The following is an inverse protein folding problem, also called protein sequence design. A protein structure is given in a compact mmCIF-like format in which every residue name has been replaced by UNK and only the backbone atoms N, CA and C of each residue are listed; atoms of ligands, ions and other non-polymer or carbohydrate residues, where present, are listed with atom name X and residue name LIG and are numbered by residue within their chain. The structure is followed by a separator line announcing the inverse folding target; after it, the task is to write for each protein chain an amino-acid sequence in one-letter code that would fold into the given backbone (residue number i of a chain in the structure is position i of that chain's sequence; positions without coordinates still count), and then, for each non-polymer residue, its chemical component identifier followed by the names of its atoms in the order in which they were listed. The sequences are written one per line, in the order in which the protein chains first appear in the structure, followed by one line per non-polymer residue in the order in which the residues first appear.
data_IF_672305690410
#
_entry.id   IF_672305690410
#
_cell.length_a   1.000
_cell.length_b   1.000
_cell.length_c   1.000
_cell.angle_alpha   90.00
_cell.angle_beta   90.00
_cell.angle_gamma   90.00
#
_symmetry.space_group_name_H-M   'P 1'
#
loop_
_entity.id
_entity.type
_entity.pdbx_description
1 polymer ?
#
# COMPACT_ATOMS: atom_id res chain seq x y z
N UNK A 1 35.88 4.40 2.00
CA UNK A 1 34.58 3.87 2.76
C UNK A 1 33.41 4.26 2.33
N UNK A 2 32.19 4.23 1.88
CA UNK A 2 31.12 4.61 1.59
C UNK A 2 30.28 4.58 3.36
N UNK A 3 30.21 5.47 3.54
CA UNK A 3 28.37 5.40 4.99
C UNK A 3 27.40 5.84 4.13
N UNK A 4 26.50 4.86 4.21
CA UNK A 4 24.88 4.93 3.90
C UNK A 4 23.85 5.36 5.43
N UNK A 5 23.47 6.47 5.48
CA UNK A 5 23.24 7.18 6.81
C UNK A 5 21.65 7.93 6.86
N UNK A 6 20.83 7.61 7.50
CA UNK A 6 19.54 8.18 7.81
C UNK A 6 19.47 9.25 8.78
N UNK A 7 19.08 10.22 8.56
CA UNK A 7 19.07 11.62 9.14
C UNK A 7 17.99 11.20 10.24
N UNK A 8 17.08 10.34 10.27
CA UNK A 8 15.49 11.00 10.95
C UNK A 8 15.14 11.72 10.38
N UNK A 9 13.47 12.06 11.06
CA UNK A 9 12.74 12.77 10.58
C UNK A 9 12.87 14.23 10.14
N UNK A 10 13.22 14.52 11.57
CA UNK A 10 13.50 15.52 11.55
C UNK A 10 15.16 16.03 11.99
N UNK A 11 15.72 17.30 11.88
CA UNK A 11 17.30 17.74 12.43
C UNK A 11 17.64 17.36 13.77
N UNK A 12 16.17 17.61 14.79
CA UNK A 12 16.51 17.19 16.41
C UNK A 12 16.46 15.47 16.83
N UNK A 13 16.09 14.29 15.07
CA UNK A 13 15.92 13.76 15.30
C UNK A 13 17.60 12.65 14.64
N UNK A 14 18.21 13.27 14.26
CA UNK A 14 19.47 12.46 14.08
C UNK A 14 20.51 12.49 15.16
N UNK A 15 20.57 11.11 14.71
CA UNK A 15 21.34 10.12 16.16
C UNK A 15 23.04 10.76 16.03
N UNK A 16 23.10 10.78 17.03
CA UNK A 16 24.85 11.11 17.65
C UNK A 16 26.11 10.74 16.84
N UNK A 17 25.72 9.32 16.70
CA UNK A 17 26.76 8.53 15.79
C UNK A 17 26.55 9.06 14.49
N UNK A 18 25.74 9.17 13.96
CA UNK A 18 25.51 9.83 12.30
C UNK A 18 26.01 11.06 12.60
N UNK A 19 26.01 12.09 13.36
CA UNK A 19 26.74 13.45 13.71
C UNK A 19 28.26 13.09 13.64
N UNK A 20 28.49 12.21 14.44
CA UNK A 20 30.39 12.21 14.49
C UNK A 20 30.76 11.57 12.86
N UNK A 21 29.64 10.32 12.20
CA UNK A 21 30.36 10.09 10.70
C UNK A 21 30.13 11.29 10.30
N UNK A 22 29.57 12.01 9.90
CA UNK A 22 28.96 13.45 8.83
C UNK A 22 30.45 14.04 9.19
N UNK A 23 30.44 14.76 10.66
CA UNK A 23 31.74 15.45 10.45
C UNK A 23 32.69 15.07 10.40
N UNK A 24 33.45 13.75 10.72
CA UNK A 24 34.61 13.03 10.27
C UNK A 24 35.01 12.68 8.96
N UNK A 25 33.91 12.35 8.05
CA UNK A 25 33.76 11.78 6.59
C UNK A 25 35.00 13.27 5.60
N UNK A 26 34.94 13.16 4.81
CA UNK A 26 35.83 13.88 3.64
C UNK A 26 35.12 14.23 2.46
N UNK A 27 33.80 13.55 2.65
CA UNK A 27 32.55 14.47 1.96
C UNK A 27 31.51 13.98 2.02
N UNK A 28 30.47 14.53 1.96
CA UNK A 28 29.31 14.50 2.71
C UNK A 28 28.36 15.23 1.28
N UNK A 29 27.21 13.59 1.07
CA UNK A 29 26.25 14.25 0.53
C UNK A 29 25.04 14.15 1.12
N UNK A 30 23.92 14.85 0.67
CA UNK A 30 22.29 15.00 1.45
C UNK A 30 21.67 14.54 -0.20
N UNK A 31 20.86 13.76 0.07
CA UNK A 31 20.04 13.74 -1.22
C UNK A 31 18.69 14.28 -0.60
N UNK A 32 17.57 14.81 -1.38
CA UNK A 32 16.42 15.28 -1.16
C UNK A 32 15.31 14.58 -2.00
N UNK A 33 15.55 13.68 -2.99
CA UNK A 33 14.30 13.19 -3.87
C UNK A 33 13.55 12.15 -3.36
N UNK A 34 14.01 11.25 -2.78
CA UNK A 34 13.48 10.35 -1.26
C UNK A 34 12.51 10.79 -0.75
N UNK A 35 12.67 11.75 -0.02
CA UNK A 35 11.71 12.54 1.04
C UNK A 35 12.47 14.55 0.87
N UNK A 36 11.40 15.04 1.08
CA UNK A 36 11.34 16.41 0.89
C UNK A 36 12.38 17.07 1.99
N UNK A 37 12.95 18.05 1.46
CA UNK A 37 13.90 18.86 2.58
C UNK A 37 12.96 19.51 3.64
N UNK A 38 13.38 19.19 4.60
CA UNK A 38 12.54 19.20 6.18
C UNK A 38 13.69 20.39 6.44
N UNK A 39 14.84 20.94 6.38
CA UNK A 39 15.52 21.86 7.02
C UNK A 39 17.22 21.67 6.57
N UNK A 40 17.25 21.72 5.51
CA UNK A 40 18.92 21.58 5.15
C UNK A 40 20.12 22.64 5.92
N UNK A 41 18.97 23.57 6.27
CA UNK A 41 19.62 24.74 6.66
C UNK A 41 20.83 24.41 8.13
N UNK A 42 19.83 23.70 8.98
CA UNK A 42 20.43 23.24 10.00
C UNK A 42 21.12 21.74 9.90
N UNK A 43 21.25 21.27 9.16
CA UNK A 43 22.32 20.09 8.66
C UNK A 43 23.67 20.45 7.92
N UNK A 44 23.35 21.43 7.33
CA UNK A 44 24.63 22.46 6.97
C UNK A 44 25.48 23.72 7.91
N UNK A 45 24.81 23.47 9.05
CA UNK A 45 25.22 24.22 10.68
C UNK A 45 26.33 22.82 10.87
N UNK A 46 25.35 21.88 11.25
CA UNK A 46 26.25 20.30 11.38
C UNK A 46 27.34 20.01 10.91
N UNK A 47 27.35 20.09 9.74
CA UNK A 47 28.41 19.92 8.22
C UNK A 47 28.56 20.61 7.31
N UNK A 48 29.34 21.55 7.44
CA UNK A 48 29.66 22.72 6.41
C UNK A 48 29.61 22.08 5.37
N UNK A 49 30.49 21.35 5.22
CA UNK A 49 30.76 20.56 3.66
C UNK A 49 29.56 19.50 2.98
N UNK A 50 28.79 19.91 3.76
CA UNK A 50 27.71 19.23 3.15
C UNK A 50 27.23 19.83 1.59
N UNK A 51 26.97 18.92 0.38
CA UNK A 51 26.80 18.54 -0.81
C UNK A 51 25.44 18.04 -1.19
N UNK A 52 24.66 18.83 -1.82
CA UNK A 52 23.29 18.46 -2.25
C UNK A 52 23.10 16.95 -3.58
N UNK A 53 23.23 15.88 -3.16
CA UNK A 53 22.92 14.88 -4.36
C UNK A 53 21.80 15.04 -4.97
N UNK A 54 21.38 15.32 -6.38
CA UNK A 54 20.58 15.38 -6.90
C UNK A 54 19.99 13.51 -7.26
N UNK A 55 18.55 13.17 -8.01
CA UNK A 55 18.69 11.75 -7.79
C UNK A 55 19.14 11.39 -9.30
N UNK A 56 19.69 11.66 -10.54
CA UNK A 56 20.51 11.32 -11.38
C UNK A 56 21.62 11.12 -10.62
N UNK A 57 22.69 11.75 -9.45
CA UNK A 57 23.88 12.18 -9.24
C UNK A 57 23.58 10.50 -8.50
N UNK A 58 22.66 10.08 -7.94
CA UNK A 58 22.92 9.27 -6.24
C UNK A 58 22.46 7.79 -7.51
N UNK A 59 21.50 7.74 -8.54
CA UNK A 59 20.97 6.82 -9.13
C UNK A 59 22.48 6.27 -10.35
N UNK A 60 22.84 6.95 -10.98
CA UNK A 60 23.92 7.00 -11.76
C UNK A 60 25.20 5.96 -10.48
N UNK A 61 25.05 6.71 -9.28
CA UNK A 61 26.46 6.67 -8.24
C UNK A 61 27.78 6.48 -8.81
N UNK A 62 28.25 6.59 -10.05
CA UNK A 62 29.79 6.25 -10.13
C UNK A 62 30.55 7.64 -9.63
N UNK A 63 30.17 8.83 -9.19
CA UNK A 63 30.83 9.79 -8.73
C UNK A 63 30.92 9.67 -6.86
N UNK A 64 30.18 9.02 -6.62
CA UNK A 64 30.31 8.44 -4.74
C UNK A 64 30.95 7.39 -5.06
N UNK A 65 30.93 6.36 -6.11
CA UNK A 65 31.59 5.25 -5.73
C UNK A 65 33.04 5.48 -5.63
N UNK A 66 33.34 6.19 -6.73
CA UNK A 66 35.33 6.97 -7.24
C UNK A 66 35.55 7.34 -6.01
N UNK A 67 35.00 8.49 -5.34
CA UNK A 67 35.24 9.12 -4.55
C UNK A 67 35.46 8.05 -2.91
N UNK A 68 34.35 7.06 -2.89
CA UNK A 68 34.79 6.49 -2.07
C UNK A 68 35.74 5.26 -1.61
N UNK A 69 36.35 5.30 -2.76
CA UNK A 69 37.79 4.07 -3.07
C UNK A 69 39.05 4.73 -2.10
N UNK A 70 38.56 6.16 -2.18
CA UNK A 70 39.88 6.77 -1.56
C UNK A 70 39.75 7.95 -0.30
N UNK A 71 38.46 7.79 -0.36
CA UNK A 71 38.06 8.85 1.13
C UNK A 71 37.14 8.47 2.14
N UNK A 72 36.34 8.56 3.08
CA UNK A 72 34.95 8.46 3.71
C UNK A 72 34.18 9.49 3.22
N UNK A 73 33.36 8.57 2.41
CA UNK A 73 32.24 9.26 1.77
C UNK A 73 30.97 9.09 2.98
N UNK A 74 29.89 10.33 2.70
CA UNK A 74 28.66 9.93 3.46
C UNK A 74 27.26 10.36 1.97
N UNK A 75 26.32 9.08 2.37
CA UNK A 75 25.33 9.38 1.76
C UNK A 75 24.44 9.85 2.56
N UNK A 76 23.64 10.69 3.12
CA UNK A 76 22.94 10.88 4.04
C UNK A 76 21.34 11.03 3.18
N UNK A 77 20.19 10.49 3.51
CA UNK A 77 18.62 10.61 2.97
C UNK A 77 18.08 11.00 4.66
N UNK A 78 17.27 11.76 4.25
CA UNK A 78 16.11 12.03 5.72
C UNK A 78 15.33 10.16 5.89
N UNK A 79 15.03 10.05 7.22
CA UNK A 79 14.02 8.70 7.24
C UNK A 79 15.37 7.65 7.64
N UNK A 80 15.28 6.76 7.06
CA UNK A 80 15.80 5.21 6.76
C UNK A 80 16.18 5.50 6.03
N UNK A 81 18.13 4.96 5.51
CA UNK A 81 18.34 5.51 4.33
C UNK A 81 18.11 4.09 3.54
N UNK A 82 17.50 2.90 3.90
CA UNK A 82 17.09 1.35 2.84
C UNK A 82 15.50 1.66 3.24
N UNK A 83 14.91 2.14 3.16
CA UNK A 83 13.61 2.07 3.71
C UNK A 83 12.50 3.12 2.56
N UNK A 84 12.14 2.07 1.81
CA UNK A 84 11.66 2.94 0.59
C UNK A 84 12.57 3.98 -0.32
N UNK A 85 13.91 3.31 -0.65
CA UNK A 85 14.89 4.08 -1.58
C UNK A 85 15.44 2.83 -1.91
N UNK A 86 16.33 3.64 -2.90
CA UNK A 86 17.13 2.46 -3.97
C UNK A 86 18.10 2.29 -3.87
N UNK A 87 18.59 3.14 -2.51
CA UNK A 87 20.38 3.60 -2.10
C UNK A 87 20.84 1.51 -1.89
N UNK A 88 19.87 0.63 -2.15
CA UNK A 88 20.34 -0.61 -2.00
C UNK A 88 20.99 -0.84 -3.15
N UNK A 89 20.54 -0.39 -3.95
CA UNK A 89 21.62 -0.74 -5.31
C UNK A 89 23.02 -0.03 -5.17
N UNK A 90 22.87 0.79 -5.00
CA UNK A 90 24.78 1.68 -4.52
C UNK A 90 25.24 0.61 -3.75
N UNK A 91 24.78 0.67 -2.75
CA UNK A 91 25.23 -0.07 -1.47
C UNK A 91 25.72 -1.30 -2.31
N UNK A 92 25.06 -2.24 -3.09
CA UNK A 92 25.82 -3.25 -3.97
C UNK A 92 26.85 -3.43 -5.13
N UNK A 93 26.93 -1.91 -5.71
CA UNK A 93 27.54 -1.26 -6.65
C UNK A 93 28.72 -1.44 -5.72
N UNK A 94 29.02 -0.54 -4.50
CA UNK A 94 29.95 -0.50 -3.64
C UNK A 94 30.34 -2.05 -2.99
N UNK A 95 30.03 -2.51 -3.10
CA UNK A 95 30.49 -4.01 -2.72
C UNK A 95 31.43 -5.15 -4.04
N UNK A 96 30.85 -4.66 -4.60
CA UNK A 96 31.10 -5.20 -5.71
C UNK A 96 32.39 -4.76 -6.66
N UNK A 97 32.57 -3.25 -6.30
CA UNK A 97 33.90 -3.07 -6.60
C UNK A 97 34.48 -2.57 -5.31
N UNK A 98 34.73 -4.24 -4.45
CA UNK A 98 35.58 -3.79 -2.95
C UNK A 98 35.56 -2.43 -2.30
N UNK A 99 34.57 -1.44 -2.30
CA UNK A 99 34.90 -0.79 -1.65
C UNK A 99 33.71 -0.92 0.21
N UNK A 100 34.74 -0.58 1.23
CA UNK A 100 33.80 -0.89 2.00
C UNK A 100 32.69 -0.16 2.26
N UNK A 101 31.77 -0.45 3.05
CA UNK A 101 30.25 -0.24 3.33
C UNK A 101 29.63 -0.12 4.87
N UNK A 102 29.49 1.02 5.24
CA UNK A 102 28.84 0.84 6.68
C UNK A 102 27.08 1.96 6.15
N UNK A 103 26.06 1.12 6.49
CA UNK A 103 25.17 1.43 6.62
C UNK A 103 24.80 1.79 8.28
N UNK A 104 23.97 2.73 8.53
CA UNK A 104 23.63 3.41 9.86
C UNK A 104 22.29 4.08 9.73
N UNK A 105 21.61 3.08 10.23
CA UNK A 105 20.03 3.36 10.35
C UNK A 105 19.47 4.27 11.19
N UNK A 106 18.15 5.11 10.74
CA UNK A 106 17.71 6.28 11.47
C UNK A 106 16.26 6.46 11.45
N UNK A 107 15.36 7.06 12.28
CA UNK A 107 14.15 6.94 12.81
C UNK A 107 13.38 7.03 11.14
N UNK A 108 12.53 5.86 10.63
CA UNK A 108 11.69 5.98 9.35
C UNK A 108 10.25 6.92 9.53
N UNK A 109 10.11 7.99 8.71
CA UNK A 109 8.19 7.76 9.16
C UNK A 109 7.41 7.57 8.77
N UNK A 110 7.85 6.16 7.96
CA UNK A 110 6.98 4.60 7.93
C UNK A 110 6.68 4.58 9.13
N UNK A 111 7.93 3.82 9.89
CA UNK A 111 7.75 3.12 11.11
C UNK A 111 6.90 3.69 12.37
N UNK A 112 7.29 5.12 12.43
CA UNK A 112 6.17 6.10 13.77
C UNK A 112 5.43 6.43 13.06
N UNK A 113 4.69 6.20 11.51
CA UNK A 113 3.38 6.82 11.15
C UNK A 113 2.50 5.57 11.97
N UNK A 114 2.73 4.40 12.00
CA UNK A 114 1.56 3.45 12.22
C UNK A 114 1.76 3.68 13.95
N UNK A 115 2.93 3.85 14.65
CA UNK A 115 2.30 4.07 15.90
C UNK A 115 1.44 5.70 16.43
N UNK A 116 1.80 6.36 15.50
CA UNK A 116 1.57 7.34 15.98
C UNK A 116 -0.16 7.45 15.31
N UNK A 117 -0.60 6.44 14.22
CA UNK A 117 -2.31 6.52 14.13
C UNK A 117 -2.89 5.57 15.31
N UNK A 118 -1.92 4.50 16.24
CA UNK A 118 -2.16 3.93 16.88
C UNK A 118 -2.41 2.78 16.70
N UNK A 119 -1.86 1.92 15.63
CA UNK A 119 -2.07 0.62 15.00
C UNK A 119 -1.17 -0.13 15.29
N UNK A 120 -1.64 -1.32 15.33
CA UNK A 120 -0.61 -2.36 15.49
C UNK A 120 0.36 -2.74 14.28
N UNK A 121 1.93 -2.56 14.42
CA UNK A 121 2.56 -2.82 13.32
C UNK A 121 2.63 -4.10 12.44
N UNK A 122 2.46 -5.31 13.02
CA UNK A 122 2.24 -6.77 12.84
C UNK A 122 1.02 -6.65 11.59
N UNK A 123 0.26 -5.97 12.22
CA UNK A 123 -1.28 -5.83 10.82
C UNK A 123 -0.91 -5.15 10.14
N UNK A 124 0.48 -4.41 9.64
CA UNK A 124 0.67 -4.19 8.24
C UNK A 124 0.93 -4.56 7.49
N UNK A 125 0.22 -4.82 5.70
CA UNK A 125 0.40 -5.01 4.46
C UNK A 125 1.56 -4.74 3.70
N UNK A 126 1.46 -5.10 2.54
CA UNK A 126 2.00 -4.63 1.74
C UNK A 126 1.93 -3.26 1.06
N UNK A 127 2.85 -2.31 1.48
CA UNK A 127 3.13 -1.18 1.23
C UNK A 127 3.30 -0.90 -0.39
N UNK A 128 2.31 0.60 -0.92
CA UNK A 128 2.73 0.74 -2.18
C UNK A 128 2.25 2.40 -1.97
N UNK A 129 2.71 3.37 -3.23
CA UNK A 129 2.54 4.11 -3.64
C UNK A 129 1.64 4.92 -4.62
N UNK A 130 1.27 5.72 -4.32
CA UNK A 130 0.23 6.19 -5.54
C UNK A 130 0.58 7.24 -6.17
N UNK A 131 1.05 7.12 -7.44
CA UNK A 131 1.38 8.10 -8.36
C UNK A 131 0.19 9.05 -8.53
N UNK A 132 0.83 10.16 -9.58
CA UNK A 132 -0.33 11.15 -9.91
C UNK A 132 -0.82 10.68 -11.41
N UNK A 133 0.29 10.10 -12.17
CA UNK A 133 -0.48 9.12 -13.20
C UNK A 133 -1.55 8.07 -13.06
N UNK A 134 -2.46 8.31 -13.30
CA UNK A 134 -3.75 7.63 -13.63
C UNK A 134 -3.66 6.11 -14.12
N UNK A 135 -2.65 5.59 -15.20
CA UNK A 135 -2.09 4.51 -16.03
C UNK A 135 -1.63 3.59 -14.44
N UNK A 136 -0.98 4.22 -13.64
CA UNK A 136 -0.32 2.88 -12.48
C UNK A 136 -0.98 2.78 -11.46
N UNK A 137 -2.27 3.26 -11.27
CA UNK A 137 -3.25 2.94 -10.41
C UNK A 137 -3.78 1.78 -9.66
N UNK A 138 -3.60 0.55 -10.83
CA UNK A 138 -4.31 -0.41 -10.52
C UNK A 138 -3.22 -1.45 -9.36
N UNK A 139 -2.23 -0.83 -9.42
CA UNK A 139 -1.09 -1.47 -8.41
C UNK A 139 -1.69 -1.12 -7.30
N UNK A 140 -1.40 0.16 -6.69
CA UNK A 140 -1.75 0.44 -5.09
C UNK A 140 -3.24 0.30 -5.20
N UNK A 141 -4.28 0.26 -5.73
CA UNK A 141 -5.55 -0.26 -5.57
C UNK A 141 -5.47 -1.79 -5.46
N UNK A 142 -5.39 -3.09 -6.15
CA UNK A 142 -5.29 -4.12 -5.79
C UNK A 142 -4.05 -4.29 -4.75
N UNK A 143 -3.65 -3.97 -4.51
CA UNK A 143 -2.30 -4.48 -3.01
C UNK A 143 -3.46 -3.91 -1.93
N UNK A 144 -4.23 -2.75 -1.77
CA UNK A 144 -4.83 -2.32 -0.60
C UNK A 144 -6.12 -3.48 -0.39
N UNK A 145 -6.35 -3.74 -1.87
CA UNK A 145 -7.37 -5.04 -1.80
C UNK A 145 -7.22 -6.04 -0.98
N UNK A 146 -5.84 -6.69 -1.84
CA UNK A 146 -5.51 -8.27 -1.06
C UNK A 146 -4.90 -7.87 0.59
N UNK A 147 -4.36 -6.79 0.78
CA UNK A 147 -3.85 -6.40 1.87
C UNK A 147 -5.25 -6.78 2.71
N UNK A 148 -6.57 -5.64 2.35
CA UNK A 148 -7.70 -5.98 3.29
C UNK A 148 -8.24 -7.03 2.88
N UNK A 149 -8.25 -7.69 2.09
CA UNK A 149 -8.81 -9.41 2.49
C UNK A 149 -8.45 -10.42 3.23
N UNK A 150 -7.31 -10.05 3.66
CA UNK A 150 -6.19 -10.30 4.91
C UNK A 150 -6.28 -9.69 5.89
N UNK A 151 -7.02 -9.15 6.00
CA UNK A 151 -7.71 -7.72 7.25
C UNK A 151 -6.76 -7.33 7.73
N UNK A 152 -5.56 -7.17 7.07
CA UNK A 152 -4.36 -6.32 7.18
C UNK A 152 -4.54 -4.48 6.66
N UNK A 153 -3.99 -3.34 7.40
CA UNK A 153 -3.45 -2.30 6.48
C UNK A 153 -2.75 -2.17 5.87
N UNK A 154 -2.88 -1.32 4.72
CA UNK A 154 -2.32 -0.74 3.44
C UNK A 154 -1.72 0.56 4.14
N UNK A 155 -0.41 0.65 4.25
CA UNK A 155 0.22 1.99 4.14
C UNK A 155 0.67 2.57 2.47
N UNK A 156 -0.21 3.50 1.69
CA UNK A 156 -0.16 4.12 1.00
C UNK A 156 0.38 5.64 0.64
N UNK A 157 2.04 5.46 0.47
CA UNK A 157 2.83 6.50 0.22
C UNK A 157 1.86 7.27 -1.29
N UNK A 158 2.61 8.99 -0.73
CA UNK A 158 2.04 9.47 -1.94
C UNK A 158 3.09 10.19 -2.71
N UNK A 159 3.47 10.49 -3.96
CA UNK A 159 4.21 10.68 -4.99
C UNK A 159 4.17 11.98 -4.41
N UNK A 160 5.84 12.08 -4.34
CA UNK A 160 6.67 13.26 -4.33
C UNK A 160 7.73 13.37 -5.47
N UNK A 161 7.69 14.30 -6.14
CA UNK A 161 8.59 14.57 -7.41
C UNK A 161 9.45 15.73 -6.79
N UNK A 162 10.73 15.88 -6.90
CA UNK A 162 11.93 16.75 -6.49
C UNK A 162 11.83 17.47 -7.78
N UNK A 163 12.03 16.97 -9.07
CA UNK A 163 12.34 18.19 -10.13
C UNK A 163 11.21 19.51 -10.26
N UNK A 164 9.94 18.95 -9.98
CA UNK A 164 8.49 19.68 -9.81
C UNK A 164 8.16 20.56 -8.68
N UNK A 165 8.91 20.14 -7.76
CA UNK A 165 8.74 20.34 -6.18
C UNK A 165 7.13 19.88 -6.28
N UNK A 166 6.88 18.85 -6.38
CA UNK A 166 5.03 18.32 -6.64
C UNK A 166 4.89 17.46 -5.25
N UNK A 167 3.80 17.41 -4.59
CA UNK A 167 3.05 16.31 -3.98
C UNK A 167 2.05 16.03 -4.18
N UNK A 168 1.55 14.67 -4.35
CA UNK A 168 0.10 14.51 -4.25
C UNK A 168 -0.65 14.53 -3.49
N UNK A 169 -1.52 15.79 -3.01
CA UNK A 169 -2.62 15.48 -1.87
C UNK A 169 -3.21 14.53 -1.88
N UNK A 170 -3.50 14.01 -0.10
CA UNK A 170 -4.30 12.92 -0.10
C UNK A 170 -5.95 13.20 -0.50
N UNK A 171 -6.34 14.35 -0.76
CA UNK A 171 -7.78 14.97 -1.22
C UNK A 171 -7.81 14.13 -2.33
N UNK A 172 -6.64 14.84 -3.39
CA UNK A 172 -6.32 14.16 -4.79
C UNK A 172 -6.41 12.46 -4.83
N UNK A 173 -5.41 11.98 -3.91
CA UNK A 173 -5.48 10.31 -3.87
C UNK A 173 -6.74 9.95 -3.43
N UNK A 174 -7.04 10.16 -2.63
CA UNK A 174 -8.62 9.45 -2.28
C UNK A 174 -9.18 9.48 -3.80
N UNK A 175 -9.53 10.81 -3.79
CA UNK A 175 -10.65 10.89 -5.24
C UNK A 175 -10.12 9.79 -6.35
N UNK A 176 -8.70 9.78 -6.72
CA UNK A 176 -8.53 9.19 -7.60
C UNK A 176 -8.48 7.22 -7.16
N UNK A 177 -8.46 6.85 -6.13
CA UNK A 177 -8.41 5.13 -5.41
C UNK A 177 -10.40 5.01 -5.79
N UNK A 178 -10.98 6.58 -5.23
CA UNK A 178 -12.30 6.28 -5.19
C UNK A 178 -13.25 6.40 -6.66
N UNK A 179 -12.58 6.79 -7.57
CA UNK A 179 -12.77 6.40 -8.62
C UNK A 179 -12.67 5.14 -9.38
N UNK A 180 -11.35 4.90 -8.97
CA UNK A 180 -10.59 3.43 -9.29
C UNK A 180 -12.01 2.56 -9.01
N UNK A 181 -12.59 2.28 -7.35
CA UNK A 181 -13.81 1.84 -7.01
C UNK A 181 -14.69 1.48 -7.96
N UNK A 182 -15.35 2.08 -9.07
CA UNK A 182 -16.66 2.38 -9.54
C UNK A 182 -16.35 1.47 -10.59
N UNK A 183 -14.88 1.14 -11.01
CA UNK A 183 -14.38 0.18 -11.89
C UNK A 183 -14.22 -1.23 -11.63
N UNK A 184 -13.60 -1.03 -10.18
CA UNK A 184 -12.51 -2.46 -10.07
C UNK A 184 -13.67 -3.02 -9.04
N UNK A 185 -14.74 -2.03 -7.96
CA UNK A 185 -15.69 -2.57 -7.14
C UNK A 185 -15.61 -3.80 -6.33
N UNK A 186 -14.02 -3.08 -5.63
CA UNK A 186 -13.38 -4.31 -4.87
C UNK A 186 -14.10 -4.03 -2.93
N UNK A 187 -14.41 -2.55 -2.82
CA UNK A 187 -15.00 -2.25 -1.46
C UNK A 187 -14.36 -1.93 -0.52
N UNK A 188 -12.85 -1.54 -1.36
CA UNK A 188 -11.81 -0.82 -0.54
C UNK A 188 -11.79 0.66 -0.16
N UNK A 189 -11.99 1.29 -1.49
CA UNK A 189 -12.10 2.64 -1.33
C UNK A 189 -13.67 3.37 -1.47
N UNK A 190 -14.67 2.20 -1.30
CA UNK A 190 -16.21 2.58 -0.78
C UNK A 190 -16.09 4.01 -0.02
N UNK A 191 -17.32 4.34 -0.19
CA UNK A 191 -17.90 5.66 0.98
C UNK A 191 -17.52 5.31 2.50
N UNK A 192 -17.72 4.57 2.32
CA UNK A 192 -18.26 3.85 3.95
C UNK A 192 -16.88 3.52 4.21
N UNK A 193 -15.97 2.91 3.73
CA UNK A 193 -14.36 2.47 3.81
C UNK A 193 -13.99 3.79 5.02
N UNK A 194 -13.40 2.69 5.72
CA UNK A 194 -12.57 3.53 7.26
C UNK A 194 -11.22 3.41 6.70
N UNK A 195 -10.80 4.83 6.35
CA UNK A 195 -9.35 5.32 6.60
C UNK A 195 -8.09 6.64 7.28
N UNK A 196 -7.01 6.68 7.25
CA UNK A 196 -6.62 7.04 7.77
C UNK A 196 -5.70 8.35 7.27
N UNK A 197 -5.65 9.71 7.38
CA UNK A 197 -4.66 10.81 6.56
C UNK A 197 -3.41 10.98 7.58
N UNK A 198 -2.16 10.27 7.20
CA UNK A 198 -0.84 10.98 8.43
C UNK A 198 -0.33 12.01 7.85
N UNK A 199 -0.62 13.44 8.74
CA UNK A 199 0.09 14.16 7.59
C UNK A 199 1.39 14.87 8.34
N UNK A 200 2.68 14.98 7.83
CA UNK A 200 3.67 15.95 8.52
C UNK A 200 4.01 15.03 9.79
N UNK A 201 4.09 13.65 9.91
CA UNK A 201 4.68 12.85 10.87
C UNK A 201 5.84 12.62 11.15
N UNK A 202 6.41 12.72 12.80
CA UNK A 202 7.14 13.36 13.41
C UNK A 202 7.87 14.85 13.45
N UNK A 203 6.91 15.66 13.07
CA UNK A 203 6.82 17.16 12.84
C UNK A 203 6.24 18.08 13.87
N UNK A 204 6.65 19.00 14.41
CA UNK A 204 5.66 20.11 14.97
C UNK A 204 4.12 20.46 14.34
N UNK A 205 3.88 20.29 13.25
CA UNK A 205 3.00 20.49 12.50
C UNK A 205 2.38 19.21 12.33
N UNK A 206 2.11 18.00 12.89
CA UNK A 206 2.19 16.45 12.65
C UNK A 206 0.55 16.55 12.85
N UNK A 207 -0.47 16.12 12.17
CA UNK A 207 -1.95 15.97 12.46
C UNK A 207 -2.12 14.45 11.70
N UNK A 208 -3.05 13.53 12.57
CA UNK A 208 -3.30 12.22 11.94
C UNK A 208 -5.25 12.49 12.05
N UNK A 209 -5.34 12.22 10.88
CA UNK A 209 -6.93 12.21 10.82
C UNK A 209 -7.44 10.95 10.07
N UNK A 210 -8.90 10.69 11.09
CA UNK A 210 -9.16 9.65 10.48
C UNK A 210 -10.79 9.88 10.35
N UNK A 211 -10.93 8.79 9.76
CA UNK A 211 -12.81 8.62 9.07
C UNK A 211 -13.25 7.81 8.08
N UNK A 212 -14.45 7.62 7.35
CA UNK A 212 -14.76 7.22 6.30
C UNK A 212 -14.43 8.03 4.61
N UNK A 213 -13.80 7.39 3.86
CA UNK A 213 -13.59 8.19 2.76
C UNK A 213 -14.33 9.36 2.03
N UNK A 214 -15.76 8.83 1.99
CA UNK A 214 -16.58 10.11 1.91
C UNK A 214 -16.42 11.00 2.17
N UNK A 215 -16.42 11.42 4.21
CA UNK A 215 -15.79 12.44 4.80
C UNK A 215 -14.61 13.12 5.30
N UNK A 216 -13.28 12.20 4.66
CA UNK A 216 -12.30 12.09 4.57
C UNK A 216 -11.51 12.96 3.36
N UNK A 217 -12.80 12.93 1.96
CA UNK A 217 -12.22 13.57 0.77
C UNK A 217 -12.38 15.01 0.54
N UNK A 218 -13.28 15.64 1.50
CA UNK A 218 -13.82 16.61 1.40
C UNK A 218 -12.73 17.74 2.86
N UNK A 219 -12.14 16.64 3.67
CA UNK A 219 -11.19 17.49 4.96
C UNK A 219 -9.85 18.55 4.48
N UNK A 220 -9.41 19.31 5.24
CA UNK A 220 -8.61 20.15 4.42
C UNK A 220 -7.39 19.42 5.82
N UNK A 221 -6.19 18.75 5.05
CA UNK A 221 -4.92 17.96 5.70
C UNK A 221 -4.29 18.77 5.87
N UNK A 222 -3.59 20.47 5.38
CA UNK A 222 -3.12 21.35 5.56
C UNK A 222 -1.99 20.62 4.37
N UNK A 223 -0.06 21.56 4.66
CA UNK A 223 0.36 21.34 3.69
C UNK A 223 1.17 20.37 3.66
N UNK A 224 1.62 19.06 2.49
CA UNK A 224 2.34 17.90 2.39
C UNK A 224 3.92 17.83 3.42
N UNK A 225 4.29 16.67 3.32
CA UNK A 225 3.89 15.58 2.79
C UNK A 225 2.85 14.66 3.68
N UNK A 226 1.89 13.99 2.93
CA UNK A 226 1.06 13.05 3.37
C UNK A 226 1.22 11.75 2.80
N UNK A 227 0.52 10.90 3.77
CA UNK A 227 0.27 9.37 3.59
C UNK A 227 -0.86 9.22 3.92
N UNK A 228 -1.62 8.24 2.93
CA UNK A 228 -3.37 7.07 3.64
C UNK A 228 -2.67 5.74 4.05
N UNK A 229 -3.07 5.59 4.99
CA UNK A 229 -3.69 4.13 5.17
C UNK A 229 -5.19 3.31 5.14
N UNK A 230 -5.12 3.17 4.84
CA UNK A 230 -6.62 1.66 4.39
C UNK A 230 -6.59 1.39 5.32
N UNK A 231 -7.67 1.20 6.26
CA UNK A 231 -7.63 0.61 7.90
C UNK A 231 -7.84 -0.91 7.48
N UNK A 232 -7.09 -1.89 7.59
CA UNK A 232 -7.98 -3.34 7.49
C UNK A 232 -8.94 -3.59 8.46
N UNK A 233 -8.67 -5.17 9.02
CA UNK A 233 -9.74 -5.20 10.45
C UNK A 233 -9.19 -4.51 11.51
N UNK A 234 -9.99 -3.77 12.04
CA UNK A 234 -9.53 -3.43 13.46
C UNK A 234 -9.66 -3.95 14.43
N UNK A 235 -8.52 -4.31 15.16
CA UNK A 235 -8.65 -4.92 17.14
C UNK A 235 -9.54 -3.55 17.88
N UNK A 236 -10.34 -3.90 18.34
CA UNK A 236 -10.98 -3.39 20.01
C UNK A 236 -9.61 -2.44 20.07
N UNK A 237 -8.72 -2.20 20.66
CA UNK A 237 -7.75 -1.81 21.10
C UNK A 237 -7.31 -0.57 20.18
N UNK A 238 -6.89 -1.10 18.79
CA UNK A 238 -6.91 0.40 17.78
C UNK A 238 -7.99 1.20 17.60
N UNK A 239 -9.08 0.34 17.83
CA UNK A 239 -9.89 1.24 17.66
C UNK A 239 -10.40 2.70 18.78
N UNK A 240 -9.68 2.04 20.23
CA UNK A 240 -9.76 3.19 21.43
C UNK A 240 -8.32 3.69 21.43
N UNK A 241 -7.63 3.54 20.47
CA UNK A 241 -6.13 4.39 20.46
C UNK A 241 -7.01 5.37 19.36
N UNK A 242 -7.33 4.83 18.39
CA UNK A 242 -7.90 5.86 16.99
C UNK A 242 -8.82 7.14 17.67
N UNK A 243 -9.46 6.42 18.47
CA UNK A 243 -10.94 7.72 19.03
C UNK A 243 -10.07 8.30 20.12
N UNK A 244 -8.57 8.18 20.74
CA UNK A 244 -8.23 8.84 21.57
C UNK A 244 -7.16 9.94 21.14
N UNK A 245 -6.19 9.14 19.97
CA UNK A 245 -5.25 9.75 19.81
C UNK A 245 -5.21 10.24 18.41
N UNK A 246 -6.37 10.25 17.19
CA UNK A 246 -6.59 11.13 16.20
C UNK A 246 -7.51 11.72 16.11
N UNK A 247 -7.74 12.92 15.09
CA UNK A 247 -8.93 13.50 14.70
C UNK A 247 -9.63 12.73 14.03
N UNK A 248 -10.70 12.08 14.94
CA UNK A 248 -11.56 11.10 14.57
C UNK A 248 -12.63 11.58 13.78
N UNK A 249 -13.04 11.96 12.66
CA UNK A 249 -14.01 12.70 11.96
C UNK A 249 -15.72 11.57 12.17
N UNK A 250 -14.99 10.30 12.21
CA UNK A 250 -15.94 9.35 11.72
C UNK A 250 -15.59 8.16 12.84
N UNK A 251 -16.63 7.62 13.29
CA UNK A 251 -16.35 6.14 14.48
C UNK A 251 -15.55 5.02 13.85
N UNK A 252 -14.42 4.72 14.33
CA UNK A 252 -14.31 3.44 13.51
C UNK A 252 -15.09 2.19 13.68
N UNK A 253 -15.22 1.62 12.92
CA UNK A 253 -16.39 0.06 12.81
C UNK A 253 -16.31 -1.15 13.36
N UNK A 254 -16.95 -1.56 14.03
CA UNK A 254 -17.02 -2.38 14.36
C UNK A 254 -17.07 -3.48 13.70
N UNK A 255 -15.87 -4.41 14.04
CA UNK A 255 -15.70 -5.61 13.13
C UNK A 255 -15.98 -5.53 11.30
N UNK A 256 -15.63 -4.48 10.45
CA UNK A 256 -15.81 -4.45 9.22
C UNK A 256 -14.72 -5.62 8.66
N UNK A 257 -15.01 -6.30 7.63
CA UNK A 257 -14.07 -7.14 7.21
C UNK A 257 -14.66 -7.02 5.93
N UNK A 258 -13.36 -6.78 5.09
CA UNK A 258 -13.45 -6.93 3.53
C UNK A 258 -13.30 -8.64 3.06
N UNK A 259 -14.55 -8.58 2.56
CA UNK A 259 -14.56 -10.36 1.97
C UNK A 259 -13.73 -10.57 0.91
N UNK A 260 -13.66 -11.74 0.95
CA UNK A 260 -12.29 -12.39 -0.15
C UNK A 260 -12.61 -12.12 -1.03
N UNK A 261 -11.89 -12.55 -2.60
CA UNK A 261 -12.16 -12.35 -3.93
C UNK A 261 -13.72 -13.69 -3.77
N UNK A 262 -13.20 -15.41 -3.36
CA UNK A 262 -13.44 -16.38 -3.02
C UNK A 262 -14.80 -16.32 -2.92
N UNK A 263 -14.92 -15.22 -1.40
CA UNK A 263 -16.47 -15.16 -0.63
C UNK A 263 -17.49 -14.03 -1.86
N UNK A 264 -16.84 -13.10 -2.36
CA UNK A 264 -17.22 -12.40 -3.17
C UNK A 264 -17.67 -13.44 -4.34
N UNK A 265 -17.15 -13.80 -5.29
CA UNK A 265 -17.58 -14.61 -6.29
C UNK A 265 -18.83 -15.19 -5.42
N UNK A 266 -18.51 -16.28 -4.55
CA UNK A 266 -19.57 -17.31 -4.76
C UNK A 266 -20.82 -17.13 -4.26
N UNK A 267 -20.40 -15.50 -3.50
CA UNK A 267 -22.17 -14.53 -3.16
C UNK A 267 -22.66 -14.08 -4.32
N UNK A 268 -21.67 -14.18 -5.56
CA UNK A 268 -22.17 -13.63 -6.59
C UNK A 268 -22.74 -14.54 -7.38
N UNK A 269 -22.27 -15.56 -7.51
CA UNK A 269 -22.11 -16.55 -8.89
C UNK A 269 -23.54 -17.74 -8.34
N UNK A 270 -23.42 -17.89 -7.39
CA UNK A 270 -24.71 -18.59 -6.70
C UNK A 270 -25.55 -18.83 -6.69
N UNK A 271 -26.35 -17.76 -6.14
CA UNK A 271 -27.70 -16.90 -6.72
C UNK A 271 -27.90 -17.07 -8.32
N UNK A 272 -27.08 -16.73 -8.98
CA UNK A 272 -27.10 -16.36 -10.57
C UNK A 272 -27.54 -18.08 -11.05
N UNK A 273 -26.32 -18.86 -10.78
CA UNK A 273 -26.48 -20.30 -11.23
C UNK A 273 -27.65 -20.91 -10.88
N UNK A 274 -27.95 -20.89 -9.67
CA UNK A 274 -29.00 -21.15 -9.17
C UNK A 274 -30.61 -20.96 -9.69
N UNK A 275 -30.70 -19.59 -9.93
CA UNK A 275 -31.55 -18.66 -11.16
C UNK A 275 -31.52 -19.53 -12.48
N UNK A 276 -30.47 -19.75 -12.94
CA UNK A 276 -29.85 -20.56 -14.00
C UNK A 276 -30.89 -21.56 -14.33
N UNK A 277 -30.62 -22.33 -13.49
CA UNK A 277 -31.24 -23.93 -13.36
C UNK A 277 -32.77 -23.52 -13.16
N UNK A 278 -33.22 -23.06 -11.94
CA UNK A 278 -34.49 -22.42 -12.25
C UNK A 278 -35.31 -22.35 -13.60
N UNK A 279 -34.66 -21.81 -14.63
CA UNK A 279 -35.26 -21.24 -15.80
C UNK A 279 -34.90 -22.44 -17.00
N UNK A 280 -34.27 -23.58 -16.78
CA UNK A 280 -34.25 -24.44 -17.48
C UNK A 280 -35.56 -25.36 -17.24
N UNK A 281 -36.41 -25.76 -18.62
CA UNK A 281 -37.73 -26.56 -18.44
C UNK A 281 -37.47 -28.06 -19.18
N UNK A 282 -37.77 -29.18 -18.57
CA UNK A 282 -38.00 -30.30 -19.25
C UNK A 282 -36.41 -31.00 -19.56
N UNK A 283 -36.28 -31.59 -18.51
CA UNK A 283 -35.39 -32.44 -18.30
C UNK A 283 -35.31 -33.89 -18.94
N UNK A 284 -34.46 -34.26 -19.62
CA UNK A 284 -33.59 -35.53 -19.78
C UNK A 284 -32.92 -36.06 -18.44
N UNK A 285 -32.46 -37.34 -18.33
CA UNK A 285 -32.10 -38.09 -17.26
C UNK A 285 -30.01 -37.64 -17.53
N UNK A 286 -29.80 -37.58 -18.70
CA UNK A 286 -28.30 -36.84 -18.64
C UNK A 286 -28.18 -35.29 -18.39
N UNK A 287 -28.70 -34.51 -18.54
CA UNK A 287 -29.56 -32.98 -18.40
C UNK A 287 -29.63 -32.73 -16.50
N UNK A 288 -30.55 -33.78 -15.85
CA UNK A 288 -30.50 -34.05 -14.47
C UNK A 288 -29.30 -34.49 -13.98
N UNK A 289 -28.78 -35.01 -14.78
CA UNK A 289 -26.84 -35.37 -14.21
C UNK A 289 -26.24 -34.24 -13.62
N UNK A 290 -26.21 -33.42 -15.17
CA UNK A 290 -25.73 -32.39 -15.37
C UNK A 290 -25.96 -30.99 -13.79
N UNK A 291 -26.98 -30.75 -13.86
CA UNK A 291 -27.88 -30.16 -12.88
C UNK A 291 -27.70 -30.75 -11.70
N UNK A 292 -27.60 -31.96 -11.15
CA UNK A 292 -27.16 -32.76 -9.75
C UNK A 292 -25.73 -32.25 -9.19
N UNK A 293 -24.54 -32.69 -10.71
CA UNK A 293 -23.56 -32.01 -10.57
C UNK A 293 -22.63 -30.44 -10.27
N UNK A 294 -23.37 -29.67 -11.04
CA UNK A 294 -24.03 -28.29 -10.78
C UNK A 294 -23.70 -27.60 -8.91
N UNK A 295 -24.76 -28.56 -8.63
CA UNK A 295 -25.83 -28.31 -7.24
C UNK A 295 -24.43 -28.68 -6.23
N UNK A 296 -24.17 -30.17 -6.48
CA UNK A 296 -22.60 -30.65 -5.89
C UNK A 296 -21.45 -29.65 -5.85
N UNK A 297 -21.37 -28.83 -7.07
CA UNK A 297 -19.96 -27.95 -6.94
C UNK A 297 -20.51 -26.58 -6.43
N UNK A 298 -21.86 -26.41 -6.20
CA UNK A 298 -21.90 -25.23 -5.65
C UNK A 298 -21.95 -25.35 -4.29
N UNK A 299 -22.24 -26.62 -3.56
CA UNK A 299 -22.19 -27.02 -2.23
C UNK A 299 -20.70 -27.01 -2.19
N UNK A 300 -19.97 -27.50 -2.32
CA UNK A 300 -18.14 -28.02 -2.49
C UNK A 300 -17.56 -26.22 -2.26
N UNK A 301 -18.08 -25.42 -3.29
CA UNK A 301 -17.72 -24.18 -3.36
C UNK A 301 -17.88 -23.31 -1.80
N UNK A 302 -18.97 -23.64 -1.46
CA UNK A 302 -19.75 -22.93 -0.06
C UNK A 302 -18.73 -23.70 1.05
N UNK A 303 -18.46 -24.60 1.57
CA UNK A 303 -17.75 -25.63 1.98
C UNK A 303 -16.60 -25.54 1.69
N UNK A 304 -15.71 -25.07 1.22
CA UNK A 304 -14.69 -24.91 0.65
C UNK A 304 -13.79 -23.60 1.18
N UNK A 305 -15.12 -22.65 1.05
CA UNK A 305 -15.00 -21.16 1.51
C UNK A 305 -15.85 -21.30 2.74
N UNK A 306 -15.98 -22.03 3.65
CA UNK A 306 -16.23 -22.06 5.02
C UNK A 306 -14.27 -22.83 5.94
N UNK A 307 -14.02 -23.61 4.89
CA UNK A 307 -12.76 -23.79 5.82
C UNK A 307 -11.30 -23.38 5.32
N UNK A 308 -11.70 -21.95 4.62
CA UNK A 308 -10.59 -21.31 3.95
C UNK A 308 -9.85 -21.86 2.73
N UNK A 309 -10.59 -22.62 1.91
CA UNK A 309 -9.60 -23.23 0.62
C UNK A 309 -10.51 -22.42 -0.49
N UNK A 310 -9.86 -20.81 -0.28
CA UNK A 310 -10.17 -20.39 -1.56
C UNK A 310 -10.29 -20.17 -3.12
N UNK A 311 -9.08 -21.06 -3.28
CA UNK A 311 -8.82 -21.27 -4.54
C UNK A 311 -9.70 -22.60 -4.78
N UNK A 312 -10.32 -23.23 -4.29
CA UNK A 312 -10.80 -24.50 -4.53
C UNK A 312 -12.93 -24.06 -4.47
N UNK A 313 -12.76 -23.19 -3.45
CA UNK A 313 -14.00 -22.38 -3.60
C UNK A 313 -14.19 -21.96 -5.13
N UNK A 314 -13.04 -21.50 -5.44
CA UNK A 314 -13.63 -20.55 -6.70
C UNK A 314 -13.73 -21.19 -8.22
N UNK A 315 -12.32 -22.38 -7.81
CA UNK A 315 -12.76 -23.10 -9.33
C UNK A 315 -14.08 -23.83 -9.09
N UNK A 316 -14.39 -24.82 -7.83
CA UNK A 316 -15.39 -25.70 -7.94
C UNK A 316 -16.91 -24.31 -8.48
N UNK A 317 -17.06 -23.50 -7.87
CA UNK A 317 -18.28 -22.79 -8.87
C UNK A 317 -17.92 -22.15 -10.11
N UNK A 318 -16.74 -21.87 -10.69
CA UNK A 318 -16.44 -21.44 -11.89
C UNK A 318 -17.05 -22.99 -12.36
N UNK A 319 -16.47 -24.27 -12.54
CA UNK A 319 -17.22 -25.32 -12.42
C UNK A 319 -18.56 -25.52 -12.91
N UNK A 320 -19.47 -25.31 -11.60
CA UNK A 320 -20.91 -25.26 -11.57
C UNK A 320 -21.39 -23.90 -12.50
N UNK A 321 -20.86 -22.90 -12.56
CA UNK A 321 -21.13 -21.97 -14.10
C UNK A 321 -21.04 -22.21 -15.36
N UNK A 322 -19.88 -22.94 -15.42
CA UNK A 322 -19.69 -23.68 -16.58
C UNK A 322 -20.72 -24.81 -17.02
N UNK A 323 -20.81 -25.44 -16.53
CA UNK A 323 -21.85 -27.21 -16.33
C UNK A 323 -23.06 -26.37 -16.89
N UNK A 324 -23.75 -25.69 -16.12
CA UNK A 324 -24.80 -24.93 -16.58
C UNK A 324 -25.00 -23.79 -17.87
N UNK A 325 -24.08 -23.04 -17.84
CA UNK A 325 -23.92 -22.30 -19.51
C UNK A 325 -23.58 -23.54 -20.78
N UNK A 326 -23.34 -24.53 -20.42
CA UNK A 326 -22.86 -25.42 -21.50
C UNK A 326 -24.50 -26.24 -21.77
N UNK A 327 -24.93 -26.49 -20.14
CA UNK A 327 -26.86 -27.19 -20.61
C UNK A 327 -27.62 -26.33 -21.27
N UNK A 328 -27.41 -24.63 -20.77
CA UNK A 328 -28.21 -23.33 -21.71
C UNK A 328 -27.77 -23.57 -23.02
N UNK A 329 -26.80 -23.38 -23.32
CA UNK A 329 -26.29 -23.34 -24.97
C UNK A 329 -26.82 -25.09 -25.63
N UNK A 330 -26.90 -25.85 -25.39
CA UNK A 330 -27.39 -27.18 -25.56
C UNK A 330 -29.09 -27.05 -25.87
N UNK A 331 -29.56 -26.40 -25.58
CA UNK A 331 -31.26 -25.94 -25.19
C UNK A 331 -31.27 -24.64 -26.51
N UNK A 332 -30.54 -24.23 -26.91
CA UNK A 332 -30.71 -22.73 -27.59
C UNK A 332 -30.77 -21.34 -26.55
N UNK A 333 -30.69 -21.57 -25.10
CA UNK A 333 -30.79 -20.65 -24.70
C UNK A 333 -29.02 -19.88 -24.65
N UNK A 334 -29.24 -18.40 -24.40
CA UNK A 334 -28.00 -17.48 -24.50
C UNK A 334 -27.49 -17.78 -22.61
N UNK A 335 -25.74 -18.20 -23.15
CA UNK A 335 -24.99 -18.49 -21.46
C UNK A 335 -25.17 -17.40 -20.87
N UNK A 336 -25.32 -17.39 -19.82
CA UNK A 336 -25.44 -16.04 -18.64
C UNK A 336 -24.06 -15.22 -18.49
N UNK A 337 -24.23 -14.27 -19.36
CA UNK A 337 -23.41 -13.06 -19.57
C UNK A 337 -22.42 -13.07 -18.51
N UNK A 338 -20.95 -13.94 -18.39
CA UNK A 338 -19.89 -12.71 -17.65
C UNK A 338 -19.77 -11.45 -17.63
N UNK A 339 -19.68 -11.16 -17.28
CA UNK A 339 -19.26 -9.28 -16.63
C UNK A 339 -18.00 -9.74 -16.42
N UNK A 340 -16.77 -9.72 -18.10
CA UNK A 340 -15.18 -10.25 -17.09
C UNK A 340 -14.75 -9.07 -16.47
N UNK A 341 -15.39 -8.37 -16.00
CA UNK A 341 -14.79 -7.53 -14.82
C UNK A 341 -14.53 -8.26 -13.50
N UNK A 342 -14.08 -8.80 -13.31
CA UNK A 342 -13.22 -9.44 -11.95
C UNK A 342 -11.68 -8.57 -12.07
#
# INVERSE_FOLDING_TARGET
MLHIVGLGITDDSIPSNIRNIMQNADVVYLETFTSPDINTSEIRRICPKLQMAPRWMVEDGRRILKESEKKDVVLASYGDPLVATTHTDLRVRAVQSDIPVNVVHGPSAITILVGECGLHHYMMGRMVTVMSEDTLLETPYMASYRNAALGNHTLLLLEYNQDTDFFLGANAALKKLSNAEKSYRRGVFAPDSYCMVACRIGTKKQLVVSGRVSSLEGYNFGDPPHSIILTGRLHFTECDAIRALTTCVDNPPEGHTIKSISRQMIEKYTPMIQKSIQNITGYSDGENMVIQNAISYIQDAQAALEKGQDEVAVLSIGYADGLIDALRMSQGMDPGSLDPKI
#
